data_IF_548882761662
#
_entry.id   IF_548882761662
#
_cell.length_a   1.000
_cell.length_b   1.000
_cell.length_c   1.000
_cell.angle_alpha   90.00
_cell.angle_beta   90.00
_cell.angle_gamma   90.00
#
_symmetry.space_group_name_H-M   'P 1'
#
loop_
_entity.id
_entity.type
_entity.pdbx_description
1 polymer ?
#
# COMPACT_ATOMS: atom_id res chain seq x y z
N UNK A 1 -14.03 -34.00 -0.96
CA UNK A 1 -13.11 -33.00 0.02
C UNK A 1 -13.71 -33.78 1.07
N UNK A 2 -12.57 -34.06 2.58
CA UNK A 2 -13.05 -33.91 3.58
C UNK A 2 -13.76 -33.17 4.40
N UNK A 3 -14.60 -33.08 5.21
CA UNK A 3 -15.45 -31.93 5.89
C UNK A 3 -14.54 -30.79 6.19
N UNK A 4 -13.17 -31.25 7.47
CA UNK A 4 -12.59 -30.68 7.89
C UNK A 4 -11.33 -29.44 6.81
N UNK A 5 -11.02 -30.61 5.48
CA UNK A 5 -10.62 -29.45 4.46
C UNK A 5 -11.55 -28.20 3.90
N UNK A 6 -12.80 -28.94 3.73
CA UNK A 6 -13.48 -27.89 3.68
C UNK A 6 -13.87 -26.72 3.96
N UNK A 7 -14.04 -26.89 5.70
CA UNK A 7 -13.87 -25.71 6.32
C UNK A 7 -13.29 -25.41 7.01
N UNK A 8 -12.12 -25.51 6.68
CA UNK A 8 -10.77 -24.82 6.88
C UNK A 8 -10.16 -23.63 5.58
N UNK A 9 -10.82 -24.12 4.14
CA UNK A 9 -10.95 -23.55 2.79
C UNK A 9 -11.74 -22.70 2.84
N UNK A 10 -13.02 -22.63 3.43
CA UNK A 10 -14.00 -21.59 3.79
C UNK A 10 -13.88 -20.61 4.33
N UNK A 11 -13.33 -20.90 5.97
CA UNK A 11 -12.72 -20.00 6.85
C UNK A 11 -11.58 -19.08 6.17
N UNK A 12 -11.02 -19.85 5.39
CA UNK A 12 -9.72 -18.94 4.30
C UNK A 12 -10.05 -17.79 3.58
N UNK A 13 -11.39 -18.28 2.89
CA UNK A 13 -12.20 -17.12 2.06
C UNK A 13 -12.91 -16.49 3.08
N UNK A 14 -12.27 -16.36 4.27
CA UNK A 14 -13.08 -15.23 5.21
C UNK A 14 -14.77 -15.52 5.63
N UNK A 15 -15.14 -16.69 5.21
CA UNK A 15 -16.33 -17.06 6.29
C UNK A 15 -16.55 -17.38 7.07
N UNK A 16 -17.47 -17.15 8.08
CA UNK A 16 -17.86 -17.68 9.20
C UNK A 16 -17.96 -19.07 9.03
N UNK A 17 -17.98 -20.01 10.33
CA UNK A 17 -18.78 -21.14 10.58
C UNK A 17 -19.48 -21.27 11.16
N UNK A 18 -20.52 -21.95 10.52
CA UNK A 18 -22.36 -22.26 10.22
C UNK A 18 -22.16 -23.48 11.18
N UNK A 19 -23.20 -23.25 12.30
CA UNK A 19 -23.53 -25.04 12.53
C UNK A 19 -24.10 -25.87 12.00
N UNK A 20 -24.21 -27.13 12.13
CA UNK A 20 -24.59 -28.16 11.60
C UNK A 20 -25.60 -28.27 10.57
N UNK A 21 -26.61 -27.69 11.47
CA UNK A 21 -28.29 -27.82 11.49
C UNK A 21 -28.44 -26.59 10.94
N UNK A 22 -27.11 -25.31 10.48
CA UNK A 22 -28.19 -23.74 9.82
C UNK A 22 -28.09 -24.19 8.24
N UNK A 23 -29.15 -24.03 7.82
CA UNK A 23 -29.37 -24.22 6.04
C UNK A 23 -28.69 -22.71 5.69
N UNK A 24 -27.51 -22.51 5.54
CA UNK A 24 -26.19 -21.71 5.38
C UNK A 24 -25.80 -22.28 4.19
N UNK A 25 -26.17 -23.15 3.51
CA UNK A 25 -24.86 -22.73 1.93
C UNK A 25 -26.26 -23.69 0.73
N UNK A 26 -25.83 -22.56 -0.10
CA UNK A 26 -26.63 -23.07 -1.41
C UNK A 26 -25.81 -24.20 -2.20
N UNK A 27 -26.10 -24.50 -3.00
CA UNK A 27 -25.79 -25.18 -4.66
C UNK A 27 -24.49 -24.27 -5.21
N UNK A 28 -24.91 -22.66 -5.47
CA UNK A 28 -23.94 -22.39 -5.79
C UNK A 28 -22.49 -22.45 -4.84
N UNK A 29 -22.71 -22.16 -3.40
CA UNK A 29 -21.27 -23.04 -2.13
C UNK A 29 -20.49 -24.14 -2.60
N UNK A 30 -21.73 -25.17 -3.31
CA UNK A 30 -20.89 -26.25 -3.02
C UNK A 30 -20.26 -26.42 -4.41
N UNK A 31 -20.92 -25.86 -5.97
CA UNK A 31 -20.35 -25.71 -6.88
C UNK A 31 -18.65 -25.20 -6.77
N UNK A 32 -19.00 -23.43 -5.80
CA UNK A 32 -17.50 -23.06 -5.81
C UNK A 32 -16.41 -23.71 -5.17
N UNK A 33 -16.86 -24.69 -4.02
CA UNK A 33 -16.26 -25.11 -3.31
C UNK A 33 -15.27 -26.63 -3.78
N UNK A 34 -16.13 -27.52 -4.57
CA UNK A 34 -15.86 -27.99 -5.61
C UNK A 34 -15.11 -27.57 -6.92
N UNK A 35 -15.01 -26.83 -7.30
CA UNK A 35 -14.31 -25.58 -8.22
C UNK A 35 -12.97 -25.83 -7.95
N UNK A 36 -12.97 -24.72 -6.40
CA UNK A 36 -11.20 -24.68 -6.31
C UNK A 36 -10.71 -26.10 -4.95
N UNK A 37 -11.67 -27.09 -5.44
CA UNK A 37 -10.96 -28.32 -5.09
C UNK A 37 -10.23 -29.18 -6.35
N UNK A 38 -10.66 -28.97 -7.26
CA UNK A 38 -10.45 -28.79 -8.45
C UNK A 38 -9.06 -28.51 -9.12
N UNK A 39 -9.41 -27.00 -8.71
CA UNK A 39 -8.14 -26.39 -9.16
C UNK A 39 -7.03 -26.35 -8.20
N UNK A 40 -6.81 -26.78 -6.97
CA UNK A 40 -6.02 -27.23 -5.99
C UNK A 40 -5.20 -28.95 -6.52
N UNK A 41 -6.46 -29.86 -6.82
CA UNK A 41 -6.29 -30.90 -6.53
C UNK A 41 -5.27 -31.34 -8.40
N UNK A 42 -5.46 -30.12 -9.26
CA UNK A 42 -4.63 -30.08 -10.53
C UNK A 42 -3.15 -29.85 -10.28
N UNK A 43 -3.05 -29.39 -8.95
CA UNK A 43 -1.25 -28.93 -9.07
C UNK A 43 -0.99 -27.67 -9.13
N UNK A 44 -2.26 -26.96 -9.51
CA UNK A 44 -1.78 -25.08 -10.18
C UNK A 44 -1.12 -24.79 -8.87
N UNK A 45 -2.08 -25.23 -7.70
CA UNK A 45 -1.74 -24.19 -5.99
C UNK A 45 -0.72 -25.60 -5.67
N UNK A 46 0.55 -24.98 -5.59
CA UNK A 46 1.63 -25.75 -4.52
C UNK A 46 0.65 -26.69 -3.54
N UNK A 47 1.52 -27.73 -3.24
CA UNK A 47 1.18 -27.88 -1.93
C UNK A 47 1.57 -27.69 -0.39
N UNK A 48 0.56 -27.20 0.53
CA UNK A 48 0.19 -26.82 1.42
C UNK A 48 -0.21 -24.66 1.44
N UNK A 49 0.11 -24.39 -0.05
CA UNK A 49 -0.09 -22.86 -0.17
C UNK A 49 -1.61 -22.71 0.16
N UNK A 50 -2.66 -24.07 -0.21
CA UNK A 50 -4.26 -23.87 -0.36
C UNK A 50 -5.16 -23.04 0.50
N UNK A 51 -4.48 -23.02 1.72
CA UNK A 51 -5.26 -21.87 2.61
C UNK A 51 -4.36 -20.37 2.36
N UNK A 52 -3.81 -20.07 1.93
CA UNK A 52 -3.00 -19.03 1.68
C UNK A 52 -3.65 -18.37 0.81
N UNK A 53 -3.48 -19.16 -0.66
CA UNK A 53 -4.07 -19.05 -1.85
C UNK A 53 -5.72 -18.49 -1.74
N UNK A 54 -6.71 -18.94 -0.70
CA UNK A 54 -7.61 -19.03 -0.33
C UNK A 54 -7.89 -17.87 0.47
N UNK A 55 -7.18 -17.38 1.26
CA UNK A 55 -7.35 -16.54 2.29
C UNK A 55 -6.59 -14.82 1.15
N UNK A 56 -5.70 -15.00 0.22
CA UNK A 56 -5.44 -14.02 -0.39
C UNK A 56 -6.34 -13.72 -0.82
N UNK A 57 -7.27 -14.52 -1.81
CA UNK A 57 -8.67 -14.71 -2.69
C UNK A 57 -10.02 -13.62 -1.94
N UNK A 58 -10.05 -14.44 -0.30
CA UNK A 58 -11.76 -14.12 -0.17
C UNK A 58 -10.71 -12.72 0.55
N UNK A 59 -9.63 -12.08 1.21
CA UNK A 59 -9.10 -10.55 1.30
C UNK A 59 -9.28 -9.46 0.37
N UNK A 60 -8.88 -10.33 -0.84
CA UNK A 60 -9.10 -9.43 -2.01
C UNK A 60 -10.86 -9.22 -1.88
N UNK A 61 -11.38 -9.79 -2.44
CA UNK A 61 -12.82 -10.14 -2.92
C UNK A 61 -13.78 -9.47 -1.88
N UNK A 62 -13.18 -9.15 -0.35
CA UNK A 62 -14.19 -8.99 0.68
C UNK A 62 -14.10 -7.39 0.76
N UNK A 63 -12.75 -7.13 0.40
CA UNK A 63 -12.23 -5.62 0.10
C UNK A 63 -13.11 -4.90 -1.35
N UNK A 64 -13.37 -5.95 -2.18
CA UNK A 64 -14.02 -5.52 -3.00
C UNK A 64 -15.62 -5.78 -2.71
N UNK A 65 -16.59 -6.34 -1.82
CA UNK A 65 -17.66 -6.35 -1.82
C UNK A 65 -17.60 -5.53 -0.95
N UNK A 66 -17.24 -4.83 0.20
CA UNK A 66 -17.52 -3.63 1.38
C UNK A 66 -17.17 -2.61 0.54
N UNK A 67 -16.63 -2.22 -0.57
CA UNK A 67 -16.99 -0.93 -0.87
C UNK A 67 -17.74 -0.30 -1.94
N UNK A 68 -18.19 -1.39 -2.56
CA UNK A 68 -19.04 -1.77 -3.62
C UNK A 68 -20.46 -1.80 -2.84
N UNK A 69 -20.58 -2.43 -1.48
CA UNK A 69 -21.65 -2.34 -0.76
C UNK A 69 -21.89 -0.98 -0.38
N UNK A 70 -20.46 -0.55 0.33
CA UNK A 70 -20.58 1.36 0.72
C UNK A 70 -21.52 1.84 -1.17
N UNK A 71 -21.19 2.06 -1.28
CA UNK A 71 -21.68 2.75 -2.83
C UNK A 71 -22.75 2.42 -3.41
N UNK A 72 -23.80 0.91 -2.94
CA UNK A 72 -25.10 1.41 -3.16
C UNK A 72 -25.77 1.52 -1.77
N UNK A 73 -25.31 1.56 -0.65
CA UNK A 73 -25.51 2.58 0.44
C UNK A 73 -26.11 3.37 0.61
N UNK A 74 -24.99 4.56 -0.13
CA UNK A 74 -24.72 5.82 -0.80
C UNK A 74 -25.96 6.13 -1.59
N UNK A 75 -26.23 5.57 -2.70
CA UNK A 75 -27.47 5.43 -3.52
C UNK A 75 -28.73 5.24 -2.87
N UNK A 76 -28.93 4.19 -1.89
CA UNK A 76 -29.69 4.08 -1.10
C UNK A 76 -30.28 5.31 -0.39
N UNK A 77 -28.77 6.26 0.51
CA UNK A 77 -29.50 7.54 1.57
C UNK A 77 -29.93 8.54 0.46
N UNK A 78 -29.50 8.38 -0.56
CA UNK A 78 -30.02 9.64 -1.46
C UNK A 78 -31.07 9.60 -2.18
N UNK A 79 -31.58 8.46 -2.00
CA UNK A 79 -33.07 8.29 -2.94
C UNK A 79 -33.81 8.83 -2.08
N UNK A 80 -35.08 9.65 -2.74
CA UNK A 80 -36.23 10.05 -1.64
C UNK A 80 -37.39 9.62 -2.20
N UNK A 81 -38.22 8.84 -1.49
CA UNK A 81 -39.62 7.82 -2.06
C UNK A 81 -40.35 7.45 -0.97
N UNK A 82 -41.75 6.85 -0.79
CA UNK A 82 -41.98 5.95 -0.09
C UNK A 82 -41.55 4.15 -0.88
N UNK A 83 -40.67 3.89 -1.99
CA UNK A 83 -40.69 2.71 -2.66
C UNK A 83 -39.27 1.85 -3.00
N UNK A 84 -38.51 3.31 -2.41
CA UNK A 84 -37.13 2.99 -2.35
C UNK A 84 -36.10 1.89 -2.02
N UNK A 85 -36.78 0.81 -1.50
CA UNK A 85 -36.57 -0.57 -1.62
C UNK A 85 -36.77 -1.08 -2.67
N UNK A 86 -37.89 -1.21 -3.52
CA UNK A 86 -38.02 -1.64 -4.46
C UNK A 86 -37.25 -1.64 -5.68
N UNK A 87 -36.91 0.14 -6.10
CA UNK A 87 -36.30 0.36 -6.98
C UNK A 87 -34.83 0.09 -7.21
N UNK A 88 -34.40 -0.16 -5.39
CA UNK A 88 -32.65 -0.59 -5.33
C UNK A 88 -32.52 -1.90 -5.61
N UNK A 89 -33.41 -3.16 -4.88
CA UNK A 89 -33.45 -4.34 -5.50
C UNK A 89 -33.36 -4.71 -6.80
N UNK A 90 -34.13 -3.76 -7.86
CA UNK A 90 -34.57 -3.69 -9.47
C UNK A 90 -33.28 -3.27 -9.87
N UNK A 91 -33.02 -2.06 -9.44
CA UNK A 91 -31.08 -1.47 -9.85
C UNK A 91 -30.15 -2.19 -9.69
N UNK A 92 -30.11 -2.73 -8.32
CA UNK A 92 -29.17 -3.83 -7.93
C UNK A 92 -29.20 -5.13 -8.91
N UNK A 93 -30.44 -6.09 -9.24
CA UNK A 93 -30.36 -6.45 -10.19
C UNK A 93 -29.80 -6.62 -11.69
N UNK A 94 -29.97 -5.06 -11.95
CA UNK A 94 -29.10 -5.02 -13.22
C UNK A 94 -28.01 -4.65 -13.05
N UNK A 95 -27.27 -4.21 -12.45
CA UNK A 95 -26.15 -3.19 -12.18
C UNK A 95 -24.80 -4.78 -12.12
N UNK A 96 -25.61 -5.64 -10.44
CA UNK A 96 -24.31 -6.99 -10.64
C UNK A 96 -23.66 -7.63 -11.47
N UNK A 97 -24.44 -7.92 -12.95
CA UNK A 97 -23.74 -8.34 -13.90
C UNK A 97 -23.11 -7.51 -14.60
N UNK A 98 -23.30 -6.27 -14.81
CA UNK A 98 -22.43 -5.21 -15.33
C UNK A 98 -21.09 -5.25 -14.63
N UNK A 99 -21.30 -4.65 -13.17
CA UNK A 99 -19.74 -5.31 -12.40
C UNK A 99 -19.67 -6.26 -12.07
N UNK A 100 -19.99 -7.38 -12.50
CA UNK A 100 -19.04 -8.60 -12.59
C UNK A 100 -18.13 -8.98 -13.73
N UNK A 101 -19.07 -8.27 -15.08
CA UNK A 101 -18.28 -8.35 -16.45
C UNK A 101 -17.24 -7.33 -16.16
N UNK A 102 -17.17 -6.18 -15.59
CA UNK A 102 -16.51 -5.12 -15.61
C UNK A 102 -15.32 -5.99 -14.78
N UNK A 103 -15.52 -6.68 -13.21
CA UNK A 103 -14.30 -7.33 -12.67
C UNK A 103 -13.64 -8.19 -13.47
N UNK A 104 -14.48 -9.19 -14.33
CA UNK A 104 -13.45 -10.16 -15.31
C UNK A 104 -12.58 -9.17 -16.06
N UNK A 105 -12.80 -8.61 -16.69
CA UNK A 105 -11.95 -7.48 -18.17
C UNK A 105 -10.84 -7.05 -16.84
N UNK A 106 -10.78 -6.41 -15.98
CA UNK A 106 -10.01 -5.63 -15.20
C UNK A 106 -8.94 -6.64 -14.47
N UNK A 107 -9.79 -7.49 -13.99
CA UNK A 107 -8.73 -8.66 -13.28
C UNK A 107 -8.02 -9.46 -14.47
N UNK A 108 -8.20 -9.93 -15.60
CA UNK A 108 -7.70 -10.26 -16.73
C UNK A 108 -6.96 -9.01 -17.02
N UNK A 109 -6.95 -8.25 -17.37
CA UNK A 109 -5.84 -6.76 -18.08
C UNK A 109 -4.83 -6.64 -16.97
N UNK A 110 -4.91 -7.21 -15.44
CA UNK A 110 -4.12 -6.93 -14.76
C UNK A 110 -3.28 -8.24 -14.63
N UNK A 111 -3.62 -9.30 -14.65
CA UNK A 111 -3.23 -10.90 -14.85
C UNK A 111 -2.29 -10.69 -15.84
N UNK A 112 -2.85 -9.87 -17.26
CA UNK A 112 -1.97 -10.31 -18.41
C UNK A 112 -0.34 -9.73 -18.23
N UNK A 113 -0.76 -7.88 -17.73
CA UNK A 113 0.59 -7.26 -17.30
C UNK A 113 1.23 -7.69 -16.51
N UNK A 114 0.77 -8.43 -15.61
CA UNK A 114 1.82 -9.09 -14.62
C UNK A 114 2.27 -10.65 -15.13
N UNK A 115 1.91 -11.42 -15.64
CA UNK A 115 2.46 -11.99 -16.94
C UNK A 115 3.36 -11.63 -17.29
N UNK A 116 2.82 -10.05 -18.49
CA UNK A 116 4.40 -10.06 -19.20
C UNK A 116 5.36 -9.46 -18.32
N UNK A 117 5.29 -9.06 -16.67
CA UNK A 117 6.38 -8.60 -16.53
C UNK A 117 6.93 -10.27 -16.02
N UNK A 118 6.16 -11.27 -15.65
CA UNK A 118 6.99 -12.58 -14.84
C UNK A 118 7.84 -12.97 -16.04
N UNK A 119 7.03 -13.63 -17.52
CA UNK A 119 8.43 -13.69 -18.50
C UNK A 119 9.44 -12.93 -18.81
N UNK A 120 9.04 -11.74 -18.47
CA UNK A 120 10.16 -10.80 -19.26
C UNK A 120 11.57 -10.91 -18.26
N UNK A 121 11.45 -11.37 -17.15
CA UNK A 121 12.26 -11.89 -15.81
C UNK A 121 12.79 -12.93 -15.72
N UNK A 122 12.15 -13.73 -16.49
CA UNK A 122 12.81 -15.69 -16.39
C UNK A 122 12.20 -15.87 -15.23
N UNK A 123 11.89 -17.16 -15.54
CA UNK A 123 10.97 -18.21 -14.49
C UNK A 123 11.81 -18.61 -12.79
N UNK A 124 13.10 -18.17 -12.87
CA UNK A 124 14.45 -18.67 -11.70
C UNK A 124 14.15 -16.81 -10.83
N UNK A 125 13.76 -16.05 -11.08
CA UNK A 125 13.20 -14.93 -10.64
C UNK A 125 12.31 -14.27 -10.05
N UNK A 126 11.40 -15.54 -9.72
CA UNK A 126 10.40 -14.73 -9.35
C UNK A 126 10.29 -14.84 -7.90
N UNK A 127 11.12 -14.99 -6.89
CA UNK A 127 10.64 -14.84 -5.59
C UNK A 127 11.96 -13.91 -5.10
N UNK A 128 12.79 -13.10 -5.71
CA UNK A 128 13.79 -12.16 -5.31
C UNK A 128 13.61 -11.20 -6.50
N UNK A 129 12.92 -9.93 -6.24
CA UNK A 129 13.44 -8.57 -7.26
C UNK A 129 14.10 -7.84 -6.87
N UNK A 130 14.82 -7.12 -7.53
CA UNK A 130 15.10 -5.92 -7.16
C UNK A 130 14.51 -4.56 -7.31
N UNK A 131 13.93 -4.30 -6.74
CA UNK A 131 12.47 -3.28 -6.58
C UNK A 131 13.11 -2.13 -5.49
N UNK A 132 12.76 -0.99 -5.96
CA UNK A 132 12.56 0.42 -4.99
C UNK A 132 11.34 0.23 -4.51
N UNK A 133 11.05 0.51 -2.97
CA UNK A 133 9.77 0.36 -2.57
C UNK A 133 9.90 1.92 -1.82
N UNK A 134 8.67 2.30 -1.47
CA UNK A 134 8.37 3.70 -1.41
C UNK A 134 7.23 3.82 -0.13
N UNK A 135 7.09 4.60 0.34
CA UNK A 135 6.34 4.80 1.25
C UNK A 135 5.83 6.54 1.66
N UNK A 136 4.56 7.05 1.08
CA UNK A 136 4.61 7.94 1.43
C UNK A 136 3.11 8.44 2.59
N UNK A 137 3.43 9.25 3.04
CA UNK A 137 2.68 9.19 4.32
C UNK A 137 2.01 10.75 5.42
N UNK A 138 1.11 10.48 5.66
CA UNK A 138 0.60 12.35 5.74
C UNK A 138 0.91 12.38 7.25
N UNK A 139 1.65 13.80 7.24
CA UNK A 139 2.42 14.24 8.61
C UNK A 139 1.21 14.73 9.45
N UNK A 140 1.09 14.49 10.66
CA UNK A 140 -0.10 14.76 11.74
C UNK A 140 -1.36 14.20 10.97
N UNK A 141 -1.59 13.29 10.42
CA UNK A 141 -2.81 12.55 10.16
C UNK A 141 -3.88 12.20 11.51
N UNK A 142 -3.07 11.47 12.59
CA UNK A 142 -3.46 10.82 13.30
C UNK A 142 -4.20 11.87 14.73
N UNK A 143 -3.59 13.24 14.73
CA UNK A 143 -3.99 14.30 15.49
C UNK A 143 -5.12 15.19 14.86
N UNK A 144 -4.67 15.32 13.29
CA UNK A 144 -6.06 16.01 12.49
C UNK A 144 -7.22 15.36 12.29
N UNK A 145 -7.39 13.79 12.46
CA UNK A 145 -8.70 13.17 12.30
C UNK A 145 -9.08 13.27 13.57
N UNK A 146 -9.04 13.09 14.63
CA UNK A 146 -9.71 13.25 15.82
C UNK A 146 -10.58 14.89 15.78
N UNK A 147 -10.49 16.02 15.13
CA UNK A 147 -10.71 16.94 14.99
C UNK A 147 -11.55 17.06 13.25
N UNK A 148 -11.55 16.02 12.38
CA UNK A 148 -12.03 15.97 11.34
C UNK A 148 -13.37 15.48 11.72
N UNK A 149 -14.48 15.67 10.84
CA UNK A 149 -15.63 15.07 10.29
C UNK A 149 -15.51 13.51 9.31
N UNK A 150 -16.23 12.54 10.21
CA UNK A 150 -15.87 11.77 9.17
C UNK A 150 -16.05 11.85 7.40
N UNK A 151 -16.87 12.53 7.08
CA UNK A 151 -16.80 12.34 5.98
C UNK A 151 -15.59 13.54 4.96
N UNK A 152 -15.61 14.40 5.93
CA UNK A 152 -14.19 15.32 5.16
C UNK A 152 -12.95 14.58 5.71
N UNK A 153 -12.71 13.70 6.55
CA UNK A 153 -11.53 13.20 6.59
C UNK A 153 -11.43 11.53 5.35
N UNK A 154 -12.72 11.49 5.22
CA UNK A 154 -12.72 10.39 3.85
C UNK A 154 -12.55 10.89 2.45
N UNK A 155 -12.40 12.20 2.44
CA UNK A 155 -12.56 12.65 0.97
C UNK A 155 -11.11 12.91 1.00
N UNK A 156 -10.37 13.57 2.14
CA UNK A 156 -9.27 13.53 2.20
C UNK A 156 -8.16 12.88 1.64
N UNK A 157 -8.77 11.15 2.86
CA UNK A 157 -8.16 10.35 2.04
C UNK A 157 -8.25 9.73 0.83
N UNK A 158 -9.08 9.55 -0.08
CA UNK A 158 -9.80 9.73 -0.78
C UNK A 158 -9.06 10.14 -2.05
N UNK A 159 -8.53 11.52 -1.80
CA UNK A 159 -8.09 12.67 -2.75
C UNK A 159 -6.56 12.27 -2.69
N UNK A 160 -6.24 11.88 -1.88
CA UNK A 160 -4.45 11.49 -1.36
C UNK A 160 -4.43 10.38 -1.95
N UNK A 161 -5.21 9.00 -1.90
CA UNK A 161 -5.13 7.88 -2.45
C UNK A 161 -5.05 7.49 -3.99
N UNK A 162 -6.19 8.40 -4.58
CA UNK A 162 -6.64 9.06 -5.89
C UNK A 162 -5.12 9.64 -7.07
N UNK A 163 -4.89 10.76 -6.16
CA UNK A 163 -3.42 11.16 -6.36
C UNK A 163 -2.11 10.61 -6.60
N UNK A 164 -1.86 9.82 -5.01
CA UNK A 164 -1.25 8.81 -5.73
C UNK A 164 -1.02 7.72 -5.87
N UNK A 165 -2.12 6.90 -6.76
CA UNK A 165 -2.48 5.94 -7.29
C UNK A 165 -2.03 6.38 -8.86
N UNK A 166 -2.49 7.81 -9.71
CA UNK A 166 -2.30 8.44 -10.74
C UNK A 166 -0.93 8.48 -10.93
N UNK A 167 -0.22 8.84 -10.10
CA UNK A 167 0.96 9.15 -10.09
C UNK A 167 2.00 8.22 -10.15
N UNK A 168 2.02 7.51 -9.63
CA UNK A 168 2.44 5.87 -9.19
C UNK A 168 2.60 5.18 -11.15
N UNK A 169 1.28 5.27 -11.66
CA UNK A 169 0.99 4.58 -12.46
C UNK A 169 1.58 5.07 -13.92
N UNK A 170 1.68 6.43 -14.18
CA UNK A 170 1.96 7.50 -14.39
C UNK A 170 3.95 7.30 -14.63
N UNK A 171 4.09 7.14 -13.72
CA UNK A 171 6.01 6.51 -13.10
C UNK A 171 6.06 5.25 -13.53
N UNK A 172 5.45 4.23 -14.15
CA UNK A 172 5.19 2.78 -14.40
C UNK A 172 5.67 2.24 -13.00
N UNK A 173 4.75 2.66 -11.80
CA UNK A 173 5.26 2.06 -10.41
C UNK A 173 3.77 1.20 -10.24
N UNK A 174 3.66 0.46 -8.92
CA UNK A 174 2.59 -0.04 -8.22
C UNK A 174 2.22 0.45 -7.23
N UNK A 175 0.82 0.65 -6.88
CA UNK A 175 0.75 0.40 -5.58
C UNK A 175 0.33 -0.73 -4.83
N UNK A 176 1.13 -1.40 -3.90
CA UNK A 176 1.05 -2.11 -3.31
C UNK A 176 -0.42 -2.51 -2.45
N UNK A 177 -0.21 -1.18 -1.60
CA UNK A 177 -1.38 -1.07 -0.20
C UNK A 177 -1.39 0.46 0.32
N UNK A 178 -2.46 0.51 0.60
CA UNK A 178 -3.14 1.74 1.52
C UNK A 178 -2.50 1.09 2.94
N UNK A 179 -1.95 1.79 3.61
CA UNK A 179 -1.96 1.29 5.14
C UNK A 179 -2.29 2.94 6.19
N UNK A 180 -3.31 2.90 6.32
CA UNK A 180 -3.82 3.82 7.01
C UNK A 180 -3.45 5.09 6.16
N UNK A 181 -3.10 6.52 6.71
CA UNK A 181 -2.55 7.73 5.76
C UNK A 181 -1.51 7.07 5.10
N UNK A 182 -0.72 6.29 4.89
CA UNK A 182 0.16 5.71 3.91
C UNK A 182 -0.02 5.00 3.00
N UNK A 183 0.45 5.49 1.55
CA UNK A 183 0.56 4.35 0.38
C UNK A 183 1.94 3.94 0.80
N UNK A 184 2.10 2.43 0.42
CA UNK A 184 3.00 1.40 -0.12
C UNK A 184 2.93 1.79 -1.96
N UNK A 185 4.48 2.00 -1.99
CA UNK A 185 4.71 1.54 -3.93
C UNK A 185 5.72 1.25 -3.88
N UNK A 186 6.21 0.14 -5.38
CA UNK A 186 7.29 -0.37 -5.76
C UNK A 186 7.56 0.23 -6.71
N UNK A 187 8.48 0.16 -7.55
CA UNK A 187 9.02 0.53 -8.84
C UNK A 187 10.29 -0.59 -9.37
N UNK A 188 10.64 -1.23 -10.34
CA UNK A 188 11.37 -1.76 -11.18
C UNK A 188 12.58 -0.53 -11.19
N UNK A 189 12.29 0.58 -11.73
CA UNK A 189 13.09 1.23 -12.07
C UNK A 189 13.51 2.32 -10.58
N UNK A 190 14.65 2.82 -10.54
CA UNK A 190 14.99 3.09 -9.08
C UNK A 190 14.44 4.64 -9.46
N UNK A 191 14.97 5.01 -10.60
CA UNK A 191 14.46 6.80 -10.94
C UNK A 191 13.21 7.54 -11.09
N UNK A 192 13.02 6.38 -11.60
CA UNK A 192 10.98 6.65 -11.64
C UNK A 192 10.48 6.27 -10.03
N UNK A 193 10.79 5.29 -8.91
CA UNK A 193 10.58 5.89 -7.68
C UNK A 193 11.10 7.10 -7.21
N UNK A 194 11.66 7.47 -7.13
CA UNK A 194 12.20 8.77 -7.07
C UNK A 194 11.56 9.66 -7.37
N UNK A 195 11.28 9.81 -8.64
CA UNK A 195 10.11 10.78 -9.68
C UNK A 195 9.01 10.95 -8.78
N UNK A 196 8.35 9.92 -8.70
CA UNK A 196 7.23 9.60 -7.40
C UNK A 196 7.15 10.22 -5.86
N UNK A 197 8.54 10.20 -5.28
CA UNK A 197 8.64 10.07 -4.16
C UNK A 197 8.70 12.27 -3.83
N UNK A 198 9.14 12.35 -5.23
CA UNK A 198 9.76 14.14 -5.11
C UNK A 198 8.56 14.60 -5.60
N UNK A 199 7.96 13.95 -6.37
CA UNK A 199 6.03 14.51 -6.82
C UNK A 199 5.10 14.75 -6.36
N UNK A 200 5.13 13.43 -5.40
CA UNK A 200 3.95 13.41 -4.38
C UNK A 200 3.43 14.60 -3.12
N UNK A 201 5.11 14.90 -2.70
CA UNK A 201 4.34 16.19 -2.09
C UNK A 201 4.01 17.58 -2.66
N UNK A 202 4.99 17.32 -3.70
CA UNK A 202 4.88 18.33 -4.43
C UNK A 202 3.34 18.77 -5.65
N UNK A 203 3.01 18.20 -5.71
CA UNK A 203 1.69 17.75 -6.17
C UNK A 203 0.44 17.72 -5.40
N UNK A 204 0.90 17.18 -3.96
CA UNK A 204 -0.32 16.96 -2.56
C UNK A 204 -0.08 18.50 -2.25
N UNK A 205 0.62 19.41 -1.96
CA UNK A 205 0.84 20.81 -1.36
C UNK A 205 -0.15 21.53 -1.92
N UNK A 206 -1.10 21.31 -0.50
CA UNK A 206 -1.79 23.19 -0.63
C UNK A 206 -2.34 23.24 0.97
N UNK A 207 -2.74 24.86 0.91
CA UNK A 207 -2.53 25.30 2.37
C UNK A 207 -3.49 24.49 3.58
N UNK A 208 -4.52 23.56 3.27
CA UNK A 208 -5.78 23.21 4.07
C UNK A 208 -4.86 21.18 4.16
N UNK A 209 -4.12 21.17 3.19
CA UNK A 209 -3.77 19.82 2.87
C UNK A 209 -2.78 19.59 4.45
N UNK A 210 -2.78 18.23 4.84
CA UNK A 210 -1.13 18.30 5.53
C UNK A 210 0.04 17.87 4.74
N UNK A 211 1.07 17.94 5.13
CA UNK A 211 2.13 17.80 4.57
C UNK A 211 2.40 16.50 3.99
N UNK A 212 3.30 15.76 2.91
CA UNK A 212 3.28 14.33 2.76
C UNK A 212 5.21 14.33 3.32
N UNK A 213 5.57 13.27 3.71
CA UNK A 213 6.68 12.74 3.93
C UNK A 213 7.07 11.28 3.52
N UNK A 214 8.16 11.46 2.57
CA UNK A 214 8.53 10.38 1.48
C UNK A 214 10.01 9.46 2.34
N UNK A 215 9.54 7.84 2.40
CA UNK A 215 11.00 7.55 2.25
C UNK A 215 10.99 6.39 1.43
N UNK A 216 11.91 6.38 0.28
CA UNK A 216 12.44 5.23 -0.21
C UNK A 216 13.70 3.87 -0.12
N UNK A 217 13.57 2.73 -0.05
CA UNK A 217 14.83 2.36 -0.48
C UNK A 217 14.91 1.18 -1.51
N UNK A 218 16.20 0.64 -1.79
CA UNK A 218 16.22 0.19 -3.11
C UNK A 218 16.81 -1.66 -2.74
N UNK A 219 16.72 -2.48 -3.02
CA UNK A 219 17.08 -3.73 -2.86
C UNK A 219 16.11 -5.08 -3.45
N UNK A 220 17.13 -6.08 -2.31
CA UNK A 220 16.17 -7.68 -2.81
C UNK A 220 14.59 -7.52 -2.27
N UNK A 221 13.33 -7.70 -2.96
CA UNK A 221 11.97 -7.85 -2.52
C UNK A 221 11.59 -9.23 -2.81
N UNK A 222 11.15 -10.00 -1.74
CA UNK A 222 10.42 -11.16 -2.02
C UNK A 222 8.33 -10.58 -2.19
N UNK A 223 8.36 -11.13 -3.37
CA UNK A 223 6.72 -10.87 -3.58
C UNK A 223 6.08 -12.02 -3.63
N UNK A 224 4.78 -11.65 -2.84
CA UNK A 224 3.98 -13.04 -2.11
C UNK A 224 2.86 -12.33 -2.39
N UNK A 225 1.90 -13.40 -3.05
CA UNK A 225 0.68 -13.00 -2.75
C UNK A 225 0.06 -11.55 -3.05
N UNK A 226 0.23 -10.64 -3.67
CA UNK A 226 0.14 -9.05 -3.73
C UNK A 226 1.14 -8.64 -3.20
N UNK A 227 1.52 -8.63 -2.39
CA UNK A 227 2.26 -8.16 -1.03
C UNK A 227 3.53 -8.52 -1.35
N UNK A 228 4.39 -7.35 -0.80
CA UNK A 228 6.21 -7.28 -0.42
C UNK A 228 6.90 -7.53 0.77
N UNK A 229 7.70 -8.04 0.72
CA UNK A 229 8.25 -8.84 1.98
C UNK A 229 10.16 -8.57 1.83
N UNK A 230 10.50 -7.54 2.73
CA UNK A 230 11.66 -7.68 2.97
C UNK A 230 12.59 -6.29 3.85
N UNK A 231 13.80 -6.54 4.12
CA UNK A 231 14.80 -5.86 4.98
C UNK A 231 14.07 -4.49 4.16
N UNK A 232 14.24 -4.19 3.20
CA UNK A 232 13.84 -3.05 2.36
C UNK A 232 12.62 -2.46 2.35
N UNK A 233 11.36 -3.35 2.89
CA UNK A 233 10.57 -2.68 3.23
C UNK A 233 10.06 -1.88 4.38
N UNK A 234 11.20 -2.72 5.26
CA UNK A 234 11.14 -2.36 6.73
C UNK A 234 11.92 -0.77 6.50
N UNK A 235 13.03 -0.81 6.03
CA UNK A 235 13.87 0.17 5.98
C UNK A 235 13.25 1.46 5.28
N UNK A 236 12.47 1.52 4.23
CA UNK A 236 11.78 2.79 3.75
C UNK A 236 10.51 2.95 4.76
N UNK A 237 9.98 2.47 5.09
CA UNK A 237 8.76 2.84 6.28
C UNK A 237 10.14 3.44 7.10
N UNK A 238 11.12 3.17 7.88
CA UNK A 238 11.94 3.74 8.83
C UNK A 238 12.81 5.33 8.19
N UNK A 239 12.74 5.17 7.28
CA UNK A 239 12.97 6.63 6.34
C UNK A 239 12.04 7.50 6.74
N UNK A 240 10.80 7.12 5.87
CA UNK A 240 9.28 7.07 5.80
C UNK A 240 9.00 8.12 7.84
N UNK A 241 9.33 7.30 8.54
CA UNK A 241 8.94 7.97 9.87
C UNK A 241 10.01 8.63 10.33
N UNK A 242 11.10 9.22 10.05
CA UNK A 242 11.98 9.74 9.72
C UNK A 242 11.89 11.53 9.40
N UNK A 243 11.52 11.23 8.15
CA UNK A 243 11.78 12.07 7.11
C UNK A 243 10.78 13.12 7.69
N UNK A 244 10.80 14.86 7.39
CA UNK A 244 10.52 15.64 7.67
C UNK A 244 9.36 15.81 6.68
N UNK A 245 8.15 16.80 6.70
CA UNK A 245 7.67 17.38 5.89
C UNK A 245 8.07 17.98 4.80
N UNK A 246 7.31 17.49 3.69
CA UNK A 246 7.68 17.98 2.32
C UNK A 246 9.30 17.39 2.00
N UNK A 247 9.77 16.33 2.85
CA UNK A 247 11.20 15.24 2.65
C UNK A 247 11.42 14.33 1.96
N UNK A 248 12.44 14.07 1.11
CA UNK A 248 12.48 12.67 0.22
C UNK A 248 13.88 11.99 1.01
N UNK A 249 13.76 10.98 1.85
CA UNK A 249 14.81 10.49 2.25
C UNK A 249 14.87 8.54 1.61
N UNK A 250 16.27 8.70 1.53
CA UNK A 250 16.48 7.29 0.47
C UNK A 250 17.57 6.71 1.49
N UNK A 251 17.93 5.71 1.09
CA UNK A 251 19.01 4.41 1.60
C UNK A 251 19.78 4.88 1.09
N UNK A 252 21.34 4.08 1.10
CA UNK A 252 22.56 3.94 0.43
C UNK A 252 22.31 3.31 -1.24
N UNK A 253 21.38 2.39 -1.07
CA UNK A 253 21.59 1.53 -2.08
C UNK A 253 20.37 2.72 -3.39
N UNK A 254 19.51 2.80 -2.84
CA UNK A 254 19.20 3.69 -4.09
C UNK A 254 19.82 4.99 -4.01
N UNK A 255 20.98 6.04 -3.34
CA UNK A 255 21.14 6.84 -3.23
C UNK A 255 22.81 6.52 -4.49
N UNK A 256 22.49 5.21 -4.52
CA UNK A 256 23.83 5.10 -5.02
C UNK A 256 23.67 4.70 -6.83
N UNK A 257 22.09 4.31 -6.57
CA UNK A 257 21.34 4.15 -8.50
C UNK A 257 21.55 5.25 -9.00
N UNK A 258 21.11 6.44 -7.67
CA UNK A 258 21.01 7.92 -8.42
C UNK A 258 22.42 8.82 -9.24
N UNK A 259 23.11 8.37 -8.54
CA UNK A 259 24.47 8.71 -8.91
C UNK A 259 25.01 8.61 -10.36
N UNK A 260 24.98 10.23 -10.71
CA UNK A 260 25.49 10.81 -12.06
C UNK A 260 23.86 10.94 -12.75
N UNK A 261 22.84 10.62 -12.17
CA UNK A 261 21.78 11.45 -12.71
C UNK A 261 21.44 13.17 -12.84
N UNK A 262 21.56 13.88 -13.39
CA UNK A 262 21.92 14.88 -13.45
C UNK A 262 20.92 15.96 -12.85
N UNK A 263 19.68 15.38 -12.82
CA UNK A 263 17.98 15.61 -12.80
C UNK A 263 18.15 15.90 -11.20
N UNK A 264 19.00 15.25 -10.02
CA UNK A 264 18.87 15.02 -8.79
C UNK A 264 19.85 15.50 -7.59
N UNK A 265 20.10 16.11 -6.85
CA UNK A 265 20.75 16.03 -6.06
C UNK A 265 20.77 15.06 -4.70
N UNK A 266 21.94 14.31 -4.28
CA UNK A 266 21.95 13.17 -3.12
C UNK A 266 22.85 13.34 -2.33
N UNK A 267 22.18 13.70 -0.75
CA UNK A 267 23.31 14.46 -0.54
C UNK A 267 23.13 13.01 1.10
N UNK A 268 24.67 12.51 2.05
CA UNK A 268 23.98 12.06 3.64
C UNK A 268 23.25 12.89 4.30
N UNK A 269 22.31 12.37 4.78
CA UNK A 269 22.86 13.04 6.04
C UNK A 269 23.22 12.27 7.47
N UNK A 270 23.53 12.68 8.41
CA UNK A 270 23.63 12.60 10.00
C UNK A 270 23.63 10.90 10.50
N UNK A 271 23.97 9.88 10.38
CA UNK A 271 23.77 8.33 11.10
C UNK A 271 22.10 8.72 11.88
N UNK A 272 21.51 8.05 12.26
CA UNK A 272 20.86 8.08 13.24
C UNK A 272 20.28 6.45 13.62
N UNK A 273 19.89 6.42 14.86
CA UNK A 273 19.38 5.14 15.35
C UNK A 273 17.99 5.32 15.37
N UNK A 274 17.31 4.23 14.47
CA UNK A 274 15.92 3.63 14.75
C UNK A 274 15.42 2.40 14.96
N UNK A 275 14.18 2.42 15.42
CA UNK A 275 14.02 0.72 15.66
C UNK A 275 14.38 -0.36 14.62
N UNK A 276 15.36 -1.55 14.91
CA UNK A 276 15.83 -2.39 14.49
C UNK A 276 16.86 -1.78 13.45
N UNK A 277 17.78 -0.54 13.52
CA UNK A 277 18.64 -0.02 12.99
C UNK A 277 19.58 1.09 13.59
N UNK A 278 20.63 0.50 14.22
CA UNK A 278 21.78 0.94 15.07
C UNK A 278 22.09 2.53 14.45
N UNK A 279 22.25 2.42 13.24
CA UNK A 279 23.49 3.21 12.71
C UNK A 279 22.92 3.38 11.04
N UNK A 280 21.75 3.78 10.55
CA UNK A 280 21.11 4.24 9.44
C UNK A 280 21.16 5.56 9.39
N UNK A 281 22.05 5.66 8.10
CA UNK A 281 22.72 6.52 7.10
C UNK A 281 21.71 6.95 6.19
N UNK A 282 20.81 7.85 6.38
CA UNK A 282 19.41 8.51 5.49
C UNK A 282 20.05 9.34 4.66
N UNK A 283 19.77 9.78 3.45
CA UNK A 283 20.36 10.44 2.43
C UNK A 283 19.60 11.00 1.58
N UNK A 284 19.34 12.36 1.81
CA UNK A 284 18.44 13.49 1.56
C UNK A 284 18.69 13.64 -0.19
N UNK A 285 17.28 13.65 -0.58
CA UNK A 285 17.03 13.73 -2.47
C UNK A 285 16.55 14.98 -2.91
N UNK A 286 16.80 16.01 -3.69
CA UNK A 286 16.09 17.05 -4.26
C UNK A 286 15.96 17.01 -5.42
N UNK A 287 15.45 17.96 -6.11
CA UNK A 287 15.55 18.13 -7.64
C UNK A 287 17.31 19.05 -7.94
N UNK A 288 17.43 19.12 -9.02
CA UNK A 288 18.34 20.32 -9.15
C UNK A 288 17.59 21.38 -9.47
N UNK A 289 18.65 22.49 -9.66
CA UNK A 289 17.61 23.51 -10.21
C UNK A 289 16.28 24.17 -9.10
N UNK A 290 15.75 23.69 -8.09
CA UNK A 290 15.09 24.59 -7.42
C UNK A 290 15.38 25.20 -6.82
N UNK A 291 14.73 26.87 -6.44
CA UNK A 291 15.51 27.61 -5.67
C UNK A 291 16.02 27.94 -4.28
N UNK A 292 16.20 26.75 -3.65
CA UNK A 292 16.38 26.33 -2.56
C UNK A 292 18.40 25.90 -2.63
N UNK A 293 18.32 25.98 -3.59
CA UNK A 293 20.02 25.23 -3.88
C UNK A 293 20.99 26.18 -3.15
N UNK A 294 20.27 27.90 -3.08
CA UNK A 294 21.36 28.91 -2.02
C UNK A 294 20.50 29.55 -1.20
N UNK A 295 19.42 29.04 -0.68
CA UNK A 295 18.68 29.75 0.80
C UNK A 295 19.23 29.31 2.26
N UNK A 296 19.89 30.36 2.84
CA UNK A 296 20.54 30.02 4.04
C UNK A 296 19.74 28.79 5.27
N UNK A 297 18.56 28.40 4.69
CA UNK A 297 17.65 27.72 5.19
C UNK A 297 17.81 25.82 5.15
N UNK A 298 19.09 26.12 4.34
CA UNK A 298 19.91 24.63 4.06
C UNK A 298 20.60 24.25 5.03
N UNK A 299 21.25 25.08 5.61
CA UNK A 299 22.32 25.09 6.73
C UNK A 299 21.05 24.87 8.11
N UNK A 300 20.13 25.77 8.37
CA UNK A 300 19.24 26.11 9.29
C UNK A 300 18.51 24.42 9.49
N UNK A 301 18.61 23.37 8.47
CA UNK A 301 17.92 22.81 8.11
C UNK A 301 19.17 21.84 8.39
N UNK A 302 20.00 21.93 8.46
CA UNK A 302 20.81 20.67 8.87
C UNK A 302 21.44 20.89 10.21
N UNK A 303 21.97 22.12 11.11
CA UNK A 303 21.42 22.16 12.17
C UNK A 303 20.51 21.73 13.09
N UNK A 304 18.88 22.17 12.93
CA UNK A 304 17.88 21.61 13.20
C UNK A 304 17.88 19.87 12.91
N UNK A 305 18.23 19.43 12.16
CA UNK A 305 18.14 17.83 12.15
C UNK A 305 19.91 17.54 13.12
N UNK A 306 20.37 17.96 12.97
CA UNK A 306 21.78 17.68 14.09
C UNK A 306 21.32 18.02 15.64
N UNK A 307 20.15 19.40 16.37
CA UNK A 307 19.70 19.17 17.19
C UNK A 307 18.73 17.85 17.71
N UNK A 308 17.71 17.09 16.19
CA UNK A 308 17.45 16.54 16.95
C UNK A 308 17.50 15.13 17.26
N UNK A 309 18.96 14.72 16.25
CA UNK A 309 19.65 13.79 16.61
C UNK A 309 19.90 13.94 17.82
N UNK A 310 20.53 14.96 18.93
CA UNK A 310 21.24 14.83 19.57
C UNK A 310 20.15 15.20 20.98
N UNK A 311 18.65 15.34 20.66
CA UNK A 311 17.75 15.51 21.22
C UNK A 311 17.05 13.87 21.33
N UNK A 312 17.37 13.47 20.50
CA UNK A 312 16.99 11.66 20.49
C UNK A 312 17.81 10.97 21.23
N UNK A 313 19.16 11.20 20.96
CA UNK A 313 19.86 10.62 21.77
C UNK A 313 20.47 10.97 23.57
N UNK A 314 20.03 12.00 23.46
CA UNK A 314 20.20 12.46 25.08
C UNK A 314 19.04 12.52 26.10
N UNK A 315 17.50 11.85 25.27
CA UNK A 315 16.46 11.27 26.04
C UNK A 315 16.64 9.80 26.71
N UNK A 316 17.14 10.21 28.10
CA UNK A 316 17.50 8.97 28.74
C UNK A 316 16.14 7.74 28.91
N UNK A 317 16.66 6.98 28.74
CA UNK A 317 15.51 5.37 28.58
C UNK A 317 14.90 5.73 29.67
N UNK A 318 13.58 5.98 29.45
CA UNK A 318 12.79 5.49 30.58
C UNK A 318 12.47 4.37 31.16
N UNK A 319 13.18 3.68 31.62
CA UNK A 319 13.07 2.29 32.26
C UNK A 319 12.67 2.25 33.90
N UNK A 320 11.69 2.70 33.31
CA UNK A 320 10.01 2.19 34.51
C UNK A 320 10.66 0.64 34.86
N UNK A 321 11.02 0.00 36.28
CA UNK A 321 10.68 -1.30 36.51
C UNK A 321 9.41 -0.73 37.15
N UNK A 322 8.33 -1.88 36.82
CA UNK A 322 7.68 -2.78 37.37
C UNK A 322 7.72 -3.63 38.03
N UNK A 323 7.39 -3.48 39.37
CA UNK A 323 7.27 -4.36 40.70
C UNK A 323 6.28 -5.07 40.40
#
# INVERSE_FOLDING_TARGET
MPPERTQRLWRALGFADVADDDPAFTDADVTALARLSALIDSGFVGAGAEASVARAMGQSLARLADWQTDMLAGQLAAAEGEDVGADVVAATEDLLPLMAELQDYVWRRHLTANAGRLFATGPGAVDRRELAVGFADLVGYTSRSRGMGGRELGAMVEDFEGLAADLIARHRGRVVKTVGDAVLYTCTDPVDAVEIALRLPDEWAAPDRPPLRVGAAFGPVLTRLGDVYSPVVNLASRLTSIARPATVLVDEQLARQLRGVPAYRVRPLRRVSVRGYDHLQPWLVRRRGTEDDEAPGVTALEQLLDEIADDVLDSPDGGGRLD
#
